data_IF_190813447499
#
_entry.id   IF_190813447499
#
_cell.length_a   1.000
_cell.length_b   1.000
_cell.length_c   1.000
_cell.angle_alpha   90.00
_cell.angle_beta   90.00
_cell.angle_gamma   90.00
#
_symmetry.space_group_name_H-M   'P 1'
#
loop_
_entity.id
_entity.type
_entity.pdbx_description
1 polymer ?
#
# COMPACT_ATOMS: atom_id res chain seq x y z
N UNK A 1 1.19 44.02 -28.36
CA UNK A 1 0.20 42.89 -28.14
C UNK A 1 0.90 41.90 -28.14
N UNK A 2 1.47 41.49 -27.00
CA UNK A 2 2.02 40.54 -26.60
C UNK A 2 2.41 40.30 -25.15
N UNK A 3 1.14 39.68 -24.36
CA UNK A 3 1.41 39.25 -23.33
C UNK A 3 0.48 38.41 -22.78
N UNK A 4 -0.10 37.10 -23.83
CA UNK A 4 -0.83 36.22 -23.94
C UNK A 4 -0.86 34.86 -23.81
N UNK A 5 0.80 34.41 -24.37
CA UNK A 5 1.23 33.30 -24.73
C UNK A 5 2.40 32.94 -23.51
N UNK A 6 2.31 33.06 -22.70
CA UNK A 6 3.12 32.76 -21.85
C UNK A 6 2.90 32.01 -20.58
N UNK A 7 1.19 33.11 -20.44
CA UNK A 7 0.53 32.39 -19.57
C UNK A 7 0.08 31.03 -19.26
N UNK A 8 -0.47 30.64 -21.06
CA UNK A 8 -0.88 29.44 -21.29
C UNK A 8 -0.30 28.17 -21.02
N UNK A 9 1.44 28.09 -21.27
CA UNK A 9 2.55 27.68 -21.09
C UNK A 9 2.61 27.17 -19.88
N UNK A 10 2.19 28.34 -19.28
CA UNK A 10 3.01 28.29 -17.33
C UNK A 10 1.53 27.11 -16.96
N UNK A 11 0.46 27.44 -17.01
CA UNK A 11 -0.69 26.52 -16.62
C UNK A 11 -0.76 25.47 -16.90
N UNK A 12 -0.33 25.10 -18.22
CA UNK A 12 -0.04 23.62 -18.69
C UNK A 12 1.19 23.00 -17.83
N UNK A 13 2.21 23.25 -17.84
CA UNK A 13 2.98 23.28 -16.42
C UNK A 13 2.73 22.58 -15.23
N UNK A 14 2.17 23.76 -14.53
CA UNK A 14 1.04 23.72 -13.21
C UNK A 14 0.41 22.48 -13.61
N UNK A 15 -0.65 22.22 -14.11
CA UNK A 15 -1.14 21.31 -14.25
C UNK A 15 -0.70 19.77 -14.51
N UNK A 16 0.60 19.63 -15.23
CA UNK A 16 0.99 18.57 -15.16
C UNK A 16 1.90 18.36 -13.54
N UNK A 17 2.16 19.04 -13.30
CA UNK A 17 3.06 19.21 -11.87
C UNK A 17 1.82 18.83 -10.82
N UNK A 18 0.43 19.06 -11.02
CA UNK A 18 -0.67 18.77 -9.93
C UNK A 18 -1.18 17.25 -10.12
N UNK A 19 -0.60 16.37 -11.26
CA UNK A 19 -0.64 15.54 -12.14
C UNK A 19 -0.22 14.09 -11.30
N UNK A 20 1.52 14.38 -10.52
CA UNK A 20 2.11 13.42 -10.14
C UNK A 20 2.19 13.30 -9.21
N UNK A 21 1.65 14.24 -8.18
CA UNK A 21 1.49 13.81 -6.80
C UNK A 21 0.10 13.41 -6.02
N UNK A 22 -0.36 12.45 -7.27
CA UNK A 22 -1.66 11.43 -6.61
C UNK A 22 -1.39 9.87 -7.13
N UNK A 23 -0.05 9.97 -6.93
CA UNK A 23 -0.15 8.21 -6.94
C UNK A 23 0.82 7.30 -5.72
N UNK A 24 0.84 7.82 -5.05
CA UNK A 24 1.09 7.05 -3.56
C UNK A 24 0.00 6.81 -2.76
N UNK A 25 -0.61 5.80 -3.16
CA UNK A 25 -1.84 4.85 -2.63
C UNK A 25 -1.55 3.54 -1.95
N UNK A 26 -1.69 3.91 -0.60
CA UNK A 26 -0.73 2.37 -0.02
C UNK A 26 -2.26 1.19 -0.38
N UNK A 27 -1.64 0.36 -0.89
CA UNK A 27 -2.35 -0.88 -1.51
C UNK A 27 -3.28 -1.78 0.03
N UNK A 28 -4.70 -1.49 0.17
CA UNK A 28 -5.26 -2.30 1.37
C UNK A 28 -5.25 -3.36 0.93
N UNK A 29 -4.56 -5.14 1.12
CA UNK A 29 -4.87 -6.07 1.23
C UNK A 29 -6.13 -6.63 2.69
N UNK A 30 -6.51 -8.19 1.54
CA UNK A 30 -7.84 -8.12 2.46
C UNK A 30 -7.26 -9.60 2.49
N UNK A 31 -7.20 -10.43 3.13
CA UNK A 31 -6.64 -12.00 3.56
C UNK A 31 -7.28 -12.77 4.48
N UNK A 32 -7.16 -13.93 4.80
CA UNK A 32 -7.35 -14.91 5.31
C UNK A 32 -6.09 -15.60 5.85
N UNK A 33 -5.92 -15.41 7.22
CA UNK A 33 -5.18 -16.48 8.32
C UNK A 33 -5.51 -18.36 7.94
N UNK A 34 -3.88 -18.64 7.71
CA UNK A 34 -3.54 -19.84 7.61
C UNK A 34 -2.75 -20.09 8.50
N UNK A 35 -1.81 -19.60 8.66
CA UNK A 35 -0.68 -20.16 9.93
C UNK A 35 -0.53 -18.75 10.55
N UNK A 36 0.49 -19.47 11.96
CA UNK A 36 0.57 -17.87 12.55
C UNK A 36 1.89 -18.42 13.75
N UNK A 37 2.85 -17.86 13.69
CA UNK A 37 4.55 -17.60 14.34
C UNK A 37 4.55 -16.92 14.83
N UNK A 38 4.69 -16.94 16.36
CA UNK A 38 5.48 -15.53 16.92
C UNK A 38 7.08 -16.00 17.24
N UNK A 39 7.94 -15.04 16.96
CA UNK A 39 9.53 -15.18 17.25
C UNK A 39 10.21 -13.42 16.99
N UNK A 40 11.31 -13.16 17.74
CA UNK A 40 11.55 -12.34 17.55
C UNK A 40 10.86 -11.08 18.07
N UNK A 41 9.48 -11.32 18.43
CA UNK A 41 9.11 -9.59 19.10
C UNK A 41 8.25 -9.64 17.31
N UNK A 42 7.52 -10.21 16.71
CA UNK A 42 7.20 -10.46 15.47
C UNK A 42 5.78 -11.58 15.58
N UNK A 43 4.97 -11.43 14.89
CA UNK A 43 3.87 -12.76 14.74
C UNK A 43 3.85 -12.59 12.92
N UNK A 44 4.47 -13.68 12.51
CA UNK A 44 4.78 -14.22 11.01
C UNK A 44 3.12 -14.50 10.96
N UNK A 45 2.42 -14.32 9.90
CA UNK A 45 1.25 -14.81 9.32
C UNK A 45 1.54 -15.15 7.83
N UNK A 46 1.20 -16.65 7.60
CA UNK A 46 0.46 -17.00 6.34
C UNK A 46 -0.55 -16.57 5.62
N UNK A 47 -1.01 -15.97 4.74
CA UNK A 47 -2.50 -15.68 4.83
C UNK A 47 -2.69 -16.06 3.38
N UNK A 48 -3.99 -16.19 3.03
CA UNK A 48 -4.21 -16.32 1.81
C UNK A 48 -4.88 -15.46 1.11
N UNK A 49 -4.55 -14.90 -0.28
CA UNK A 49 -5.56 -13.65 -0.70
C UNK A 49 -5.57 -14.40 -2.29
N UNK A 50 -7.27 -14.55 -2.39
CA UNK A 50 -7.19 -15.21 -3.73
C UNK A 50 -6.45 -16.56 -3.84
N UNK A 51 -5.64 -17.17 -5.40
CA UNK A 51 -5.47 -18.17 -5.47
C UNK A 51 -3.65 -18.26 -4.87
N UNK A 52 -3.32 -16.76 -4.06
CA UNK A 52 -1.85 -16.58 -3.90
C UNK A 52 -1.96 -17.27 -2.16
N UNK A 53 -0.64 -17.10 -1.87
CA UNK A 53 -0.19 -17.76 -0.50
C UNK A 53 1.15 -16.96 0.22
N UNK A 54 1.28 -16.04 0.54
CA UNK A 54 2.60 -15.48 1.44
C UNK A 54 2.85 -15.13 3.16
N UNK A 55 3.35 -14.79 2.74
CA UNK A 55 3.75 -14.74 4.98
C UNK A 55 4.11 -13.10 4.76
N UNK A 56 3.58 -12.78 5.62
CA UNK A 56 3.98 -10.96 6.24
C UNK A 56 4.54 -11.14 7.71
N UNK A 57 4.77 -10.67 8.39
CA UNK A 57 5.48 -10.35 9.20
C UNK A 57 4.85 -8.94 9.92
N UNK A 58 4.39 -8.80 11.32
CA UNK A 58 3.65 -7.44 11.77
C UNK A 58 4.42 -7.04 13.02
N UNK A 59 4.57 -6.59 13.77
CA UNK A 59 4.64 -6.18 15.65
C UNK A 59 3.92 -7.56 16.10
N UNK A 60 4.58 -8.38 17.03
CA UNK A 60 3.77 -9.34 17.87
C UNK A 60 2.36 -8.96 18.73
N UNK A 61 1.33 -9.59 17.73
CA UNK A 61 0.31 -9.52 18.36
C UNK A 61 -1.11 -10.64 18.03
N UNK A 62 -1.87 -11.10 18.84
CA UNK A 62 -2.90 -12.23 18.74
C UNK A 62 -3.28 -12.07 17.48
N UNK A 63 -3.39 -12.91 16.66
CA UNK A 63 -4.21 -13.38 15.49
C UNK A 63 -4.34 -14.63 15.21
N UNK A 64 -5.45 -15.53 14.93
CA UNK A 64 -6.22 -16.44 15.23
C UNK A 64 -6.36 -17.41 13.58
N UNK A 65 -5.75 -18.45 13.22
CA UNK A 65 -5.98 -19.31 12.14
C UNK A 65 -7.32 -18.96 11.65
N UNK A 66 -7.53 -18.96 10.51
CA UNK A 66 -8.75 -18.77 9.91
C UNK A 66 -9.37 -17.64 9.65
N UNK A 67 -9.08 -16.40 10.65
CA UNK A 67 -9.18 -14.82 10.75
C UNK A 67 -9.13 -14.23 9.43
N UNK A 68 -10.04 -13.08 9.13
CA UNK A 68 -9.82 -12.71 8.04
C UNK A 68 -9.25 -11.15 8.18
N UNK A 69 -8.42 -10.78 7.67
CA UNK A 69 -7.32 -9.55 8.36
C UNK A 69 -7.27 -8.60 6.76
N UNK A 70 -6.82 -7.53 7.77
CA UNK A 70 -6.83 -6.46 6.41
C UNK A 70 -5.56 -5.61 6.90
N UNK A 71 -4.80 -5.37 5.95
CA UNK A 71 -3.14 -4.27 6.03
C UNK A 71 -2.91 -3.58 5.20
N UNK A 72 -1.95 -2.79 4.80
CA UNK A 72 -1.49 -1.92 4.00
C UNK A 72 0.19 -2.64 4.21
N UNK A 73 0.59 -2.65 2.69
CA UNK A 73 1.74 -3.04 2.66
C UNK A 73 2.29 -1.80 2.78
N UNK A 74 3.56 -1.91 4.32
CA UNK A 74 4.35 -1.40 4.63
C UNK A 74 5.49 -1.15 3.27
N UNK A 75 5.36 0.49 2.88
CA UNK A 75 6.44 0.70 1.62
C UNK A 75 7.57 0.89 1.72
N UNK A 76 7.80 -0.52 2.03
CA UNK A 76 9.69 -0.47 1.67
C UNK A 76 10.03 -1.81 0.71
N UNK A 77 9.53 -1.91 -0.12
CA UNK A 77 9.61 -2.28 -1.71
C UNK A 77 10.32 -1.23 -2.68
#
# INVERSE_FOLDING_TARGET
MGSFTNISKLRLFISALLLSAGLCAAETHTAKVLETLDSGGYTYIKVQEGSDSYWIAMMQRTVKKGESIRFEEAGWM
#
